data_IF_391799549249
#
_entry.id   IF_391799549249
#
_cell.length_a   1.000
_cell.length_b   1.000
_cell.length_c   1.000
_cell.angle_alpha   90.00
_cell.angle_beta   90.00
_cell.angle_gamma   90.00
#
_symmetry.space_group_name_H-M   'P 1'
#
loop_
_entity.id
_entity.type
_entity.pdbx_description
1 polymer ?
#
# COMPACT_ATOMS: atom_id res chain seq x y z
N UNK A 1 30.88 -75.05 34.10
CA UNK A 1 31.92 -74.17 33.49
C UNK A 1 30.98 -73.16 32.27
N UNK A 2 31.78 -71.98 32.11
CA UNK A 2 30.81 -70.48 32.14
C UNK A 2 30.43 -70.01 31.66
N UNK A 3 29.90 -68.50 31.35
CA UNK A 3 30.67 -67.26 31.87
C UNK A 3 29.55 -66.44 31.86
N UNK A 4 29.96 -65.75 32.86
CA UNK A 4 29.63 -64.46 33.02
C UNK A 4 29.29 -63.34 31.87
N UNK A 5 28.19 -62.43 31.56
CA UNK A 5 28.97 -61.02 31.80
C UNK A 5 27.72 -59.99 31.51
N UNK A 6 27.78 -58.91 32.43
CA UNK A 6 27.87 -57.35 31.80
C UNK A 6 26.36 -56.58 31.27
N UNK A 7 25.84 -55.59 31.81
CA UNK A 7 25.71 -54.45 31.32
C UNK A 7 24.38 -53.92 31.34
N UNK A 8 24.02 -53.54 32.70
CA UNK A 8 23.24 -52.30 32.96
C UNK A 8 22.64 -51.22 32.42
N UNK A 9 21.21 -50.90 32.41
CA UNK A 9 20.51 -49.86 31.88
C UNK A 9 19.97 -49.00 33.23
N UNK A 10 20.11 -48.22 33.30
CA UNK A 10 19.47 -46.81 34.13
C UNK A 10 17.77 -46.99 34.49
N UNK A 11 17.20 -46.62 35.21
CA UNK A 11 15.66 -46.21 35.44
C UNK A 11 15.81 -44.45 35.18
N UNK A 12 14.39 -45.46 33.68
CA UNK A 12 13.87 -44.08 33.12
C UNK A 12 13.70 -42.64 34.12
N UNK A 13 13.84 -41.97 33.86
CA UNK A 13 13.20 -40.31 34.48
C UNK A 13 12.30 -39.73 33.64
N UNK A 14 11.06 -39.84 33.86
CA UNK A 14 9.91 -39.09 32.75
C UNK A 14 8.95 -38.88 33.27
N UNK A 15 8.30 -37.78 33.66
CA UNK A 15 7.16 -37.16 33.67
C UNK A 15 5.78 -37.13 33.78
N UNK A 16 5.77 -36.32 34.79
CA UNK A 16 3.83 -36.85 35.20
C UNK A 16 3.30 -36.21 34.02
N UNK A 17 1.28 -37.00 34.45
CA UNK A 17 0.21 -36.60 33.31
C UNK A 17 0.02 -35.26 32.64
N UNK A 18 0.14 -35.29 31.46
CA UNK A 18 -0.51 -34.12 30.74
C UNK A 18 -1.99 -34.29 31.45
N UNK A 19 -2.95 -33.73 31.94
CA UNK A 19 -4.14 -33.08 31.60
C UNK A 19 -4.57 -33.07 30.26
N UNK A 20 -5.38 -33.75 29.59
CA UNK A 20 -6.05 -33.08 28.59
C UNK A 20 -6.85 -32.00 28.52
N UNK A 21 -6.26 -30.85 28.64
CA UNK A 21 -7.27 -29.74 29.00
C UNK A 21 -7.66 -29.24 27.24
N UNK A 22 -9.08 -29.78 27.04
CA UNK A 22 -9.45 -28.88 25.48
C UNK A 22 -9.14 -27.52 25.65
N UNK A 23 -9.04 -27.21 24.94
CA UNK A 23 -8.70 -25.54 25.27
C UNK A 23 -10.20 -25.08 24.52
N UNK A 24 -11.28 -24.65 25.15
CA UNK A 24 -12.24 -24.53 24.74
C UNK A 24 -12.56 -22.57 24.08
N UNK A 25 -11.22 -22.21 23.74
CA UNK A 25 -11.00 -21.04 23.35
C UNK A 25 -11.00 -21.06 21.61
N UNK A 26 -11.25 -21.66 21.26
CA UNK A 26 -11.86 -21.63 19.51
C UNK A 26 -12.95 -21.08 19.41
N UNK A 27 -13.79 -20.65 20.17
CA UNK A 27 -15.17 -20.15 19.68
C UNK A 27 -15.27 -18.88 20.06
N UNK A 28 -13.97 -18.13 20.35
CA UNK A 28 -14.00 -16.44 21.00
C UNK A 28 -12.74 -15.77 20.52
N UNK A 29 -12.63 -16.18 19.26
CA UNK A 29 -11.99 -14.94 18.54
C UNK A 29 -13.13 -13.76 18.06
N UNK A 30 -13.42 -13.14 18.97
CA UNK A 30 -13.96 -11.91 18.94
C UNK A 30 -13.85 -11.21 18.06
N UNK A 31 -15.39 -11.14 17.48
CA UNK A 31 -15.11 -9.89 16.27
C UNK A 31 -14.16 -8.40 16.86
N UNK A 32 -13.66 -8.49 17.61
CA UNK A 32 -13.27 -7.53 17.56
C UNK A 32 -11.53 -7.55 17.19
N UNK A 33 -11.31 -9.05 16.60
CA UNK A 33 -10.07 -8.82 15.94
C UNK A 33 -10.26 -8.63 14.46
N UNK A 34 -10.97 -9.07 13.66
CA UNK A 34 -11.49 -8.86 12.88
C UNK A 34 -12.00 -7.28 12.70
N UNK A 35 -12.42 -6.87 13.30
CA UNK A 35 -13.07 -5.64 13.58
C UNK A 35 -11.43 -4.71 13.52
N UNK A 36 -10.25 -4.59 14.73
CA UNK A 36 -9.39 -4.58 14.27
C UNK A 36 -8.20 -4.66 13.27
N UNK A 37 -8.81 -5.74 12.53
CA UNK A 37 -8.22 -5.81 10.96
C UNK A 37 -8.76 -5.24 9.89
N UNK A 38 -10.04 -4.70 9.95
CA UNK A 38 -10.38 -3.79 9.11
C UNK A 38 -10.51 -2.21 9.36
N UNK A 39 -10.59 -2.24 10.82
CA UNK A 39 -9.93 -0.76 11.07
C UNK A 39 -8.37 -0.50 11.13
N UNK A 40 -7.07 -1.77 11.15
CA UNK A 40 -6.18 -1.79 10.82
C UNK A 40 -5.91 -1.40 9.21
N UNK A 41 -7.05 -1.57 9.02
CA UNK A 41 -7.08 -1.41 7.22
C UNK A 41 -7.21 -0.23 6.88
N UNK A 42 -8.23 0.86 7.83
CA UNK A 42 -8.03 2.08 7.72
C UNK A 42 -6.33 2.58 8.51
N UNK A 43 -5.30 1.64 8.24
CA UNK A 43 -3.86 2.15 8.41
C UNK A 43 -4.12 3.05 7.05
N UNK A 44 -3.63 4.32 7.95
CA UNK A 44 -3.82 5.96 6.98
C UNK A 44 -3.22 6.00 5.30
N UNK A 45 -4.54 5.59 4.54
CA UNK A 45 -3.79 5.46 3.01
C UNK A 45 -3.63 7.15 2.77
N UNK A 46 -2.59 7.41 2.43
CA UNK A 46 -2.25 8.94 1.80
C UNK A 46 -2.65 9.02 0.40
N UNK A 47 -3.80 10.05 0.31
CA UNK A 47 -4.10 10.16 -1.00
C UNK A 47 -3.12 11.52 -1.91
N UNK A 48 -2.72 11.66 -2.30
CA UNK A 48 -1.79 12.76 -3.61
C UNK A 48 -3.08 13.25 -4.26
N UNK A 49 -3.78 14.47 -4.53
CA UNK A 49 -4.43 14.92 -5.75
C UNK A 49 -3.69 15.94 -6.11
N UNK A 50 -3.59 15.64 -7.81
CA UNK A 50 -2.91 16.64 -8.67
C UNK A 50 -4.43 17.20 -9.51
N UNK A 51 -4.20 18.60 -9.80
CA UNK A 51 -4.88 19.24 -9.90
C UNK A 51 -4.73 20.39 -11.27
N UNK A 52 -4.82 19.63 -12.35
CA UNK A 52 -4.14 20.42 -13.68
C UNK A 52 -4.96 21.69 -14.01
N UNK A 53 -4.86 22.99 -14.01
CA UNK A 53 -5.42 24.27 -14.19
C UNK A 53 -5.58 24.88 -15.34
N UNK A 54 -5.92 25.48 -15.88
CA UNK A 54 -5.74 26.44 -17.18
C UNK A 54 -4.88 25.71 -18.65
N UNK A 55 -4.42 26.67 -19.08
CA UNK A 55 -3.07 25.85 -20.12
C UNK A 55 -3.91 26.34 -21.24
N UNK A 56 -3.37 25.58 -22.66
CA UNK A 56 -3.35 26.08 -23.78
C UNK A 56 -3.94 24.87 -24.47
N UNK A 57 -2.77 23.97 -24.00
CA UNK A 57 -3.30 22.21 -24.22
C UNK A 57 -3.15 20.93 -23.05
N UNK A 58 -4.16 20.46 -23.30
CA UNK A 58 -4.04 18.88 -22.33
C UNK A 58 -4.00 17.88 -23.01
N UNK A 59 -3.71 16.86 -23.16
CA UNK A 59 -3.70 15.44 -24.02
C UNK A 59 -4.49 14.82 -23.18
N UNK A 60 -5.65 14.23 -22.90
CA UNK A 60 -6.11 13.14 -22.04
C UNK A 60 -5.43 11.96 -21.96
N UNK A 61 -5.56 11.67 -23.82
CA UNK A 61 -5.02 10.19 -23.81
C UNK A 61 -3.77 9.71 -23.64
N UNK A 62 -2.97 10.79 -23.65
CA UNK A 62 -1.43 10.48 -23.52
C UNK A 62 -1.13 10.40 -21.70
N UNK A 63 -2.08 11.58 -20.99
CA UNK A 63 -2.49 11.20 -19.59
C UNK A 63 -3.18 9.90 -19.00
N UNK A 64 -3.84 9.53 -19.53
CA UNK A 64 -4.03 8.00 -19.22
C UNK A 64 -3.29 6.91 -19.36
N UNK A 65 -2.79 6.60 -20.70
CA UNK A 65 -2.59 6.05 -21.54
C UNK A 65 -0.98 5.57 -21.25
N UNK A 66 0.00 6.63 -20.36
CA UNK A 66 1.00 7.18 -21.03
C UNK A 66 1.77 7.22 -19.44
N UNK A 67 1.01 8.76 -18.85
CA UNK A 67 1.69 9.62 -17.50
C UNK A 67 1.08 8.60 -16.16
N UNK A 68 -0.43 8.24 -16.65
CA UNK A 68 -0.37 7.19 -14.73
C UNK A 68 0.35 6.15 -14.80
N UNK A 69 0.60 5.30 -15.94
CA UNK A 69 0.96 4.06 -16.39
C UNK A 69 2.83 3.85 -15.98
N UNK A 70 3.01 4.99 -16.04
CA UNK A 70 4.67 5.58 -15.96
C UNK A 70 5.00 6.04 -14.26
N UNK A 71 3.67 6.47 -13.68
CA UNK A 71 3.75 7.40 -12.33
C UNK A 71 3.70 5.50 -11.27
N UNK A 72 2.44 5.06 -12.05
CA UNK A 72 2.62 3.11 -11.38
C UNK A 72 3.78 2.81 -11.34
N UNK A 73 4.70 2.67 -12.28
CA UNK A 73 5.49 1.90 -12.57
C UNK A 73 6.99 2.09 -11.54
N UNK A 74 6.96 3.49 -11.54
CA UNK A 74 8.08 4.28 -11.23
C UNK A 74 7.36 4.27 -9.66
N UNK A 75 6.28 4.60 -8.80
CA UNK A 75 6.34 5.13 -7.34
C UNK A 75 5.43 3.74 -6.95
N UNK A 76 4.96 2.47 -7.36
CA UNK A 76 4.57 1.35 -6.37
C UNK A 76 5.87 0.73 -5.97
N UNK A 77 6.74 0.40 -6.47
CA UNK A 77 7.80 0.08 -5.39
C UNK A 77 8.14 0.90 -3.76
N UNK A 78 7.45 2.35 -3.95
CA UNK A 78 7.71 3.17 -2.63
C UNK A 78 6.24 3.20 -2.03
N UNK A 79 5.34 2.23 -2.40
CA UNK A 79 3.81 2.00 -2.18
C UNK A 79 2.57 2.85 -2.60
N UNK A 80 2.74 3.26 -3.96
CA UNK A 80 1.87 3.78 -4.84
C UNK A 80 0.88 2.10 -5.06
N UNK A 81 -0.49 2.29 -5.01
CA UNK A 81 -1.57 1.48 -4.93
C UNK A 81 -2.20 1.30 -6.23
N UNK A 82 -2.60 2.97 -6.51
CA UNK A 82 -3.26 3.04 -7.45
C UNK A 82 -3.01 4.17 -8.16
N UNK A 83 -3.72 4.63 -9.39
CA UNK A 83 -3.66 6.19 -10.13
C UNK A 83 -5.12 6.48 -10.88
N UNK A 84 -5.66 7.08 -10.55
CA UNK A 84 -6.73 7.67 -11.66
C UNK A 84 -7.21 8.97 -12.12
N UNK A 85 -7.63 9.49 -12.76
CA UNK A 85 -8.26 10.45 -13.28
C UNK A 85 -9.17 11.42 -13.66
N UNK A 86 -9.80 11.90 -13.08
CA UNK A 86 -11.08 12.72 -13.67
C UNK A 86 -10.84 13.53 -14.14
N UNK A 87 -11.87 13.97 -15.25
CA UNK A 87 -12.20 15.05 -16.43
C UNK A 87 -12.96 15.82 -16.18
N UNK A 88 -12.99 17.24 -15.65
CA UNK A 88 -14.69 17.85 -15.22
C UNK A 88 -15.09 18.01 -16.84
N UNK A 89 -16.80 17.92 -17.00
CA UNK A 89 -17.50 17.85 -18.11
C UNK A 89 -17.99 19.16 -17.90
N UNK A 90 -17.87 20.27 -17.19
CA UNK A 90 -18.27 21.30 -17.55
C UNK A 90 -17.51 22.00 -18.35
N UNK A 91 -17.40 22.63 -19.49
CA UNK A 91 -16.72 23.43 -20.15
C UNK A 91 -16.10 24.83 -19.65
N UNK A 92 -16.95 25.57 -18.53
CA UNK A 92 -16.21 26.57 -18.18
C UNK A 92 -15.47 26.24 -16.84
N UNK A 93 -15.56 24.79 -16.27
CA UNK A 93 -14.36 24.72 -15.62
C UNK A 93 -12.60 25.16 -15.70
N UNK A 94 -12.75 25.87 -14.83
CA UNK A 94 -10.75 26.23 -14.76
C UNK A 94 -10.13 24.83 -14.48
N UNK A 95 -10.51 23.76 -14.14
CA UNK A 95 -9.76 22.31 -14.14
C UNK A 95 -9.73 21.42 -15.10
N UNK A 96 -8.66 21.04 -15.53
CA UNK A 96 -9.05 20.63 -17.01
C UNK A 96 -8.74 18.94 -16.74
N UNK A 97 -7.95 18.64 -15.69
CA UNK A 97 -8.19 17.25 -14.73
C UNK A 97 -7.33 17.52 -13.55
N UNK A 98 -8.24 16.12 -12.63
CA UNK A 98 -7.78 15.75 -11.31
C UNK A 98 -7.31 14.32 -11.29
N UNK A 99 -6.33 14.12 -10.96
CA UNK A 99 -5.22 13.34 -10.71
C UNK A 99 -5.54 12.49 -9.04
N UNK A 100 -5.78 11.40 -8.98
CA UNK A 100 -5.39 10.64 -7.38
C UNK A 100 -4.38 9.56 -7.70
N UNK A 101 -3.42 9.62 -6.60
CA UNK A 101 -2.73 8.88 -6.46
C UNK A 101 -2.47 8.55 -4.70
N UNK A 102 -2.87 6.79 -4.84
CA UNK A 102 -3.44 6.23 -3.58
C UNK A 102 -1.93 5.40 -2.72
N UNK A 103 -1.50 5.97 -2.00
CA UNK A 103 -0.53 5.38 -1.44
C UNK A 103 -0.80 4.31 -0.21
N UNK A 104 -0.05 3.35 0.24
CA UNK A 104 -0.44 2.90 1.66
C UNK A 104 -0.29 3.31 2.71
N UNK A 105 0.59 4.46 2.96
CA UNK A 105 0.41 5.41 3.93
C UNK A 105 1.58 6.69 3.42
N UNK A 106 1.97 7.89 4.57
CA UNK A 106 1.94 9.26 4.15
C UNK A 106 3.57 8.95 3.94
N UNK A 107 4.54 7.70 4.86
CA UNK A 107 5.64 7.83 4.84
C UNK A 107 6.13 7.55 3.14
N UNK A 108 5.42 6.11 2.74
CA UNK A 108 5.43 6.13 1.05
C UNK A 108 5.38 6.89 0.10
N UNK A 109 3.94 7.99 0.41
CA UNK A 109 4.21 9.28 -0.57
C UNK A 109 5.05 9.97 -0.72
N UNK A 110 5.82 10.45 0.67
CA UNK A 110 7.22 11.16 1.02
C UNK A 110 8.48 10.50 0.37
N UNK A 111 8.59 9.23 0.50
CA UNK A 111 9.65 8.57 -0.41
C UNK A 111 9.71 8.51 -1.69
N UNK A 112 8.20 8.54 -1.90
CA UNK A 112 8.35 7.96 -3.94
C UNK A 112 8.52 9.34 -4.44
N UNK A 113 8.13 10.76 -3.78
CA UNK A 113 8.00 12.08 -4.43
C UNK A 113 9.75 12.75 -3.56
N UNK A 114 10.42 12.12 -2.64
CA UNK A 114 11.56 12.60 -2.55
C UNK A 114 12.93 11.22 -3.80
N UNK A 115 12.29 10.41 -4.58
CA UNK A 115 13.16 9.42 -5.22
C UNK A 115 13.32 9.72 -6.60
N UNK A 116 14.41 9.40 -7.12
CA UNK A 116 14.88 9.97 -8.19
C UNK A 116 13.85 9.30 -9.26
N UNK A 117 13.18 8.30 -9.19
CA UNK A 117 11.92 8.32 -9.87
C UNK A 117 10.73 9.37 -9.92
N UNK A 118 11.09 9.83 -9.42
CA UNK A 118 10.07 11.10 -9.77
C UNK A 118 10.45 12.30 -11.03
N UNK A 119 11.88 12.23 -11.18
CA UNK A 119 12.62 13.00 -12.65
C UNK A 119 11.79 12.74 -13.88
N UNK A 120 11.62 11.02 -14.12
CA UNK A 120 11.26 10.80 -14.75
C UNK A 120 9.66 11.34 -15.04
N UNK A 121 8.98 10.93 -14.10
CA UNK A 121 7.51 11.76 -14.27
C UNK A 121 7.34 13.23 -14.75
N UNK A 122 8.18 13.88 -13.99
CA UNK A 122 8.33 15.48 -13.95
C UNK A 122 8.96 15.68 -15.13
N UNK A 123 9.71 15.07 -15.87
CA UNK A 123 9.97 15.19 -17.08
C UNK A 123 9.03 15.07 -18.12
N UNK A 124 7.92 14.04 -17.97
CA UNK A 124 6.86 13.90 -18.98
C UNK A 124 5.98 14.44 -18.92
N UNK A 125 5.35 15.88 -17.66
CA UNK A 125 4.36 16.40 -18.19
C UNK A 125 4.02 17.71 -19.02
N UNK A 126 5.60 17.90 -19.42
CA UNK A 126 5.26 18.71 -20.97
C UNK A 126 5.36 18.31 -21.84
N UNK A 127 4.81 16.68 -22.03
CA UNK A 127 5.02 16.06 -23.03
C UNK A 127 3.38 15.98 -23.42
N UNK A 128 2.30 16.05 -22.57
CA UNK A 128 0.19 15.93 -22.28
C UNK A 128 0.44 17.50 -21.98
N UNK A 129 1.12 18.39 -20.94
CA UNK A 129 0.36 19.69 -20.69
C UNK A 129 1.05 20.52 -20.98
N UNK A 130 0.63 21.88 -20.93
CA UNK A 130 0.95 23.32 -20.36
C UNK A 130 0.03 23.92 -19.31
N UNK A 131 -1.15 22.97 -18.85
CA UNK A 131 -1.44 23.65 -18.05
C UNK A 131 -0.56 23.54 -16.65
N UNK A 132 -0.65 24.93 -15.17
CA UNK A 132 -0.60 24.71 -14.05
C UNK A 132 -1.05 23.43 -13.32
N UNK A 133 0.31 23.01 -12.50
CA UNK A 133 0.40 21.54 -11.83
C UNK A 133 -0.28 22.02 -10.61
N UNK A 134 -1.01 22.00 -9.74
CA UNK A 134 -0.66 21.57 -8.20
C UNK A 134 -1.36 20.47 -7.83
N UNK A 135 -0.40 20.20 -6.35
CA UNK A 135 -0.37 18.98 -5.77
C UNK A 135 -1.00 19.23 -4.05
N UNK A 136 -2.14 18.53 -3.91
CA UNK A 136 -2.50 18.41 -2.26
C UNK A 136 -2.18 16.74 -1.86
N UNK A 137 -1.82 16.83 -0.57
CA UNK A 137 -1.75 15.73 -0.21
C UNK A 137 -2.90 15.79 0.97
N UNK A 138 -3.92 14.68 0.87
CA UNK A 138 -5.07 14.71 1.81
C UNK A 138 -4.61 13.68 2.75
N UNK A 139 -4.71 14.47 3.87
CA UNK A 139 -5.09 12.78 5.24
C UNK A 139 -5.65 12.10 5.14
N UNK A 140 -6.19 10.82 5.27
CA UNK A 140 -7.36 10.00 5.66
C UNK A 140 -8.25 10.80 6.06
N UNK A 141 -10.19 10.51 6.35
CA UNK A 141 -10.93 11.28 6.72
C UNK A 141 -11.35 10.59 7.93
#
# INVERSE_FOLDING_TARGET
>A
MPDDSHGSRKPGKGRPAADIHIDRNHKQRTRAECEGSVESRLMANATMVVTCSGGTYFDRDYYVDVHLPLALACWQKHGLESAAAFFPRDVNSVDVSVGFYRFRDEASLHAALASADTDAIMDDVPRFTDANVTRMIGAPL
#
